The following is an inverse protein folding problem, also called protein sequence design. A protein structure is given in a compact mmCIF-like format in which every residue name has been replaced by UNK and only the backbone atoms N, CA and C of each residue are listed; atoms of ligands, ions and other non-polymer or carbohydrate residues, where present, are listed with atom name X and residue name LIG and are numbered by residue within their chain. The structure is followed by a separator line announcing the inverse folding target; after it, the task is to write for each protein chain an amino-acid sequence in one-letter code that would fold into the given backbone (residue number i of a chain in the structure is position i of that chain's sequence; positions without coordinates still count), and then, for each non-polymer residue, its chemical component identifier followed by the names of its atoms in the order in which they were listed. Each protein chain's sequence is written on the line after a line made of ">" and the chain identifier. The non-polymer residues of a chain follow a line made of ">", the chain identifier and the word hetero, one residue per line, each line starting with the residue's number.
data_IF_236683768848
#
_entry.id   IF_236683768848
#
_cell.length_a   1.000
_cell.length_b   1.000
_cell.length_c   1.000
_cell.angle_alpha   90.00
_cell.angle_beta   90.00
_cell.angle_gamma   90.00
#
_symmetry.space_group_name_H-M   'P 1'
#
loop_
_entity.id
_entity.type
_entity.pdbx_description
1 polymer ?
#
# COMPACT_ATOMS: atom_id res chain seq x y z
N UNK A 1 -34.36 44.35 -57.49
CA UNK A 1 -33.44 42.66 -56.65
C UNK A 1 -32.68 43.15 -55.61
N UNK A 2 -31.43 44.21 -56.05
CA UNK A 2 -30.18 44.19 -55.39
C UNK A 2 -30.28 44.89 -54.07
N UNK A 3 -31.29 45.67 -53.23
CA UNK A 3 -31.24 45.89 -51.88
C UNK A 3 -32.04 44.52 -51.28
N UNK A 4 -32.89 43.67 -51.81
CA UNK A 4 -33.27 42.63 -51.09
C UNK A 4 -32.17 41.42 -50.57
N UNK A 5 -31.14 41.49 -51.14
CA UNK A 5 -29.78 40.56 -50.86
C UNK A 5 -28.99 41.34 -49.92
N UNK A 6 -29.10 42.14 -50.09
CA UNK A 6 -28.33 43.03 -49.07
C UNK A 6 -29.01 42.77 -47.61
N UNK A 7 -30.33 43.02 -47.32
CA UNK A 7 -30.98 42.94 -46.24
C UNK A 7 -31.02 41.28 -45.96
N UNK A 8 -30.94 40.53 -46.94
CA UNK A 8 -30.67 39.24 -46.18
C UNK A 8 -29.50 38.72 -45.86
N UNK A 9 -28.36 39.28 -46.87
CA UNK A 9 -26.67 39.02 -46.27
C UNK A 9 -26.92 39.75 -45.02
N UNK A 10 -27.38 40.54 -44.91
CA UNK A 10 -27.24 41.58 -43.35
C UNK A 10 -27.86 40.43 -42.35
N UNK A 11 -28.92 40.04 -42.35
CA UNK A 11 -30.05 39.30 -41.40
C UNK A 11 -29.10 38.41 -41.40
N UNK A 12 -28.24 37.89 -42.20
CA UNK A 12 -27.97 36.51 -42.18
C UNK A 12 -26.70 36.28 -41.53
N UNK A 13 -25.76 37.80 -41.81
CA UNK A 13 -24.35 37.76 -40.73
C UNK A 13 -24.70 38.43 -39.36
N UNK A 14 -25.87 38.81 -39.06
CA UNK A 14 -26.87 38.76 -37.81
C UNK A 14 -27.19 37.61 -37.08
N UNK A 15 -27.49 36.96 -37.63
CA UNK A 15 -27.72 35.49 -37.38
C UNK A 15 -26.45 34.54 -37.03
N UNK A 16 -25.60 34.37 -37.78
CA UNK A 16 -24.46 33.88 -37.83
C UNK A 16 -23.70 34.36 -36.44
N UNK A 17 -23.59 35.85 -35.84
CA UNK A 17 -22.85 36.67 -34.80
C UNK A 17 -23.88 36.15 -33.57
N UNK A 18 -25.21 35.25 -34.04
CA UNK A 18 -25.65 34.65 -32.63
C UNK A 18 -25.69 33.26 -32.58
N UNK A 19 -24.33 32.83 -32.92
CA UNK A 19 -23.98 31.14 -32.71
C UNK A 19 -23.02 30.89 -31.58
N UNK A 20 -23.46 31.20 -30.74
CA UNK A 20 -23.24 30.66 -28.98
C UNK A 20 -21.99 31.98 -29.10
N UNK A 21 -21.78 32.80 -27.82
CA UNK A 21 -21.06 32.36 -26.99
C UNK A 21 -21.87 31.50 -25.85
N UNK A 22 -20.93 30.09 -26.09
CA UNK A 22 -20.86 29.52 -24.70
C UNK A 22 -20.00 30.09 -24.59
N UNK A 23 -20.59 30.32 -22.88
CA UNK A 23 -19.59 30.80 -21.88
C UNK A 23 -18.83 29.43 -21.89
N UNK A 24 -17.42 30.03 -21.88
CA UNK A 24 -16.71 28.41 -21.67
C UNK A 24 -17.19 27.98 -20.09
N UNK A 25 -17.70 27.67 -19.54
CA UNK A 25 -17.84 26.68 -18.51
C UNK A 25 -16.81 26.29 -17.66
N UNK A 26 -16.81 27.33 -17.21
CA UNK A 26 -15.24 26.95 -16.26
C UNK A 26 -14.65 25.62 -15.12
N UNK A 27 -13.36 25.20 -15.60
CA UNK A 27 -13.08 24.23 -15.19
C UNK A 27 -13.31 24.22 -13.76
N UNK A 28 -13.99 22.95 -12.85
CA UNK A 28 -13.84 22.39 -11.50
C UNK A 28 -12.80 21.89 -11.16
N UNK A 29 -11.66 21.56 -10.60
CA UNK A 29 -11.00 21.22 -10.49
C UNK A 29 -11.46 19.60 -9.34
N UNK A 30 -11.71 18.90 -9.51
CA UNK A 30 -12.17 17.90 -8.28
C UNK A 30 -10.89 16.57 -7.77
N UNK A 31 -10.87 16.96 -6.04
CA UNK A 31 -10.21 16.17 -5.57
C UNK A 31 -10.88 14.93 -4.54
N UNK A 32 -10.61 13.72 -4.39
CA UNK A 32 -11.60 12.99 -3.75
C UNK A 32 -10.58 12.40 -2.59
N UNK A 33 -11.19 12.60 -1.57
CA UNK A 33 -10.43 11.92 -0.18
C UNK A 33 -11.20 11.57 0.61
N UNK A 34 -10.40 10.00 1.18
CA UNK A 34 -11.16 9.01 1.86
C UNK A 34 -10.05 8.63 2.92
N UNK A 35 -10.67 8.51 3.65
CA UNK A 35 -9.44 8.04 5.09
C UNK A 35 -9.14 8.87 5.68
N UNK A 36 -7.99 8.19 6.96
CA UNK A 36 -7.33 9.54 7.55
C UNK A 36 -6.44 10.84 7.17
N UNK A 37 -7.00 11.91 7.88
CA UNK A 37 -5.90 12.88 7.32
C UNK A 37 -4.57 13.03 7.56
N UNK A 38 -3.51 12.48 6.45
CA UNK A 38 -2.46 12.04 7.05
C UNK A 38 -1.32 13.37 6.08
N UNK A 39 0.22 13.06 6.34
CA UNK A 39 0.93 14.10 5.59
C UNK A 39 0.72 14.03 3.82
N UNK A 40 0.72 12.86 3.65
CA UNK A 40 0.04 12.37 1.92
C UNK A 40 -0.97 13.30 1.67
N UNK A 41 -1.87 13.27 2.51
CA UNK A 41 -3.00 14.41 1.92
C UNK A 41 -2.82 15.53 1.89
N UNK A 42 -2.50 16.06 3.01
CA UNK A 42 -1.77 17.79 2.77
C UNK A 42 -1.26 17.99 1.97
N UNK A 43 -0.45 17.12 1.22
CA UNK A 43 0.99 17.23 -0.16
C UNK A 43 -0.13 17.34 -1.01
N UNK A 44 -0.99 16.32 -1.03
CA UNK A 44 -2.09 16.32 -2.13
C UNK A 44 -3.01 17.64 -2.28
N UNK A 45 -3.68 18.12 -0.98
CA UNK A 45 -4.40 19.29 -1.16
C UNK A 45 -3.76 20.58 -2.00
N UNK A 46 -1.92 20.20 -1.71
CA UNK A 46 -1.34 21.45 -1.66
C UNK A 46 -0.82 21.49 -3.38
N UNK A 47 -0.61 20.28 -3.87
CA UNK A 47 -0.76 20.45 -5.39
C UNK A 47 -2.32 20.19 -6.37
N UNK A 48 -3.13 20.38 -5.35
CA UNK A 48 -4.22 20.29 -5.95
C UNK A 48 -4.84 21.93 -5.98
N UNK A 49 -4.37 23.01 -5.31
CA UNK A 49 -5.01 23.87 -4.63
C UNK A 49 -3.40 24.75 -5.73
N UNK A 50 -2.36 24.68 -5.67
CA UNK A 50 -1.48 24.84 -7.10
C UNK A 50 -1.91 24.58 -8.25
N UNK A 51 -2.65 23.48 -8.34
CA UNK A 51 -2.54 22.87 -9.93
C UNK A 51 -4.01 23.49 -10.71
N UNK A 52 -5.12 23.88 -9.37
CA UNK A 52 -6.41 24.72 -9.29
C UNK A 52 -5.92 26.44 -9.81
N UNK A 53 -5.01 26.47 -8.96
CA UNK A 53 -4.55 28.68 -9.49
C UNK A 53 -3.68 28.34 -11.00
N UNK A 54 -2.61 27.48 -11.00
CA UNK A 54 -2.11 27.47 -12.37
C UNK A 54 -2.84 27.26 -13.27
N UNK A 55 -4.36 26.74 -13.56
CA UNK A 55 -5.24 26.55 -14.72
C UNK A 55 -6.12 27.58 -14.48
N UNK A 56 -6.31 28.08 -13.53
CA UNK A 56 -7.54 29.74 -13.38
C UNK A 56 -8.50 28.84 -13.04
N UNK A 57 -8.69 27.36 -12.36
CA UNK A 57 -10.03 27.04 -12.40
C UNK A 57 -11.01 28.02 -11.43
N UNK A 58 -12.40 27.84 -11.76
CA UNK A 58 -13.56 28.40 -11.11
C UNK A 58 -13.86 28.14 -9.91
N UNK A 59 -13.65 26.90 -9.27
CA UNK A 59 -12.96 26.22 -8.10
C UNK A 59 -12.34 24.98 -7.99
N UNK A 60 -12.48 24.86 -6.68
CA UNK A 60 -11.79 23.21 -6.45
C UNK A 60 -12.41 22.78 -5.24
N UNK A 61 -13.24 21.60 -6.08
CA UNK A 61 -14.05 20.80 -5.47
C UNK A 61 -13.27 19.73 -4.73
N UNK A 62 -13.52 19.73 -3.21
CA UNK A 62 -13.07 18.59 -2.59
C UNK A 62 -13.66 17.60 -2.00
N UNK A 63 -14.38 16.60 -2.56
CA UNK A 63 -15.40 15.46 -1.87
C UNK A 63 -14.53 14.89 -0.66
N UNK A 64 -15.28 14.60 0.48
CA UNK A 64 -14.28 14.35 1.75
C UNK A 64 -15.01 13.29 2.54
N UNK A 65 -14.53 12.00 2.80
CA UNK A 65 -15.09 11.03 3.60
C UNK A 65 -13.78 10.96 5.32
N UNK A 66 -14.00 11.41 5.83
CA UNK A 66 -12.76 11.05 6.80
C UNK A 66 -13.17 10.76 8.46
N UNK A 67 -12.33 10.16 9.13
CA UNK A 67 -12.73 9.56 10.26
C UNK A 67 -11.90 10.61 11.44
N UNK A 68 -11.19 11.88 10.73
CA UNK A 68 -9.74 12.51 11.45
C UNK A 68 -8.45 12.01 10.69
N UNK A 69 -7.59 12.40 11.55
CA UNK A 69 -6.22 12.80 11.79
C UNK A 69 -5.33 13.39 12.74
N UNK A 70 -4.48 13.64 12.64
CA UNK A 70 -3.44 14.78 13.27
C UNK A 70 -3.83 16.28 13.17
N UNK A 71 -4.13 16.62 14.31
CA UNK A 71 -4.05 18.31 14.59
C UNK A 71 -3.11 18.92 13.71
N UNK A 72 -1.91 18.94 13.63
CA UNK A 72 -0.81 19.54 13.16
C UNK A 72 -1.29 19.13 11.53
N UNK A 73 -1.70 18.28 11.15
CA UNK A 73 -1.50 18.55 9.66
C UNK A 73 -2.68 19.03 9.20
N UNK A 74 -4.04 19.03 10.07
CA UNK A 74 -5.36 19.60 10.01
C UNK A 74 -5.11 21.10 9.63
N UNK A 75 -4.19 21.69 10.97
CA UNK A 75 -3.81 23.42 10.94
C UNK A 75 -3.23 23.68 9.76
N UNK A 76 -2.26 23.11 8.98
CA UNK A 76 -1.04 22.70 7.98
C UNK A 76 -2.54 23.24 6.58
N UNK A 77 -3.43 22.08 6.76
CA UNK A 77 -4.31 22.27 5.27
C UNK A 77 -5.00 23.49 5.60
N UNK A 78 -5.88 23.86 6.39
CA UNK A 78 -6.45 25.20 7.13
C UNK A 78 -5.50 26.21 6.23
N UNK A 79 -4.43 26.05 6.54
CA UNK A 79 -3.59 27.07 6.39
C UNK A 79 -3.61 27.18 5.27
N UNK A 80 -3.38 26.10 4.11
CA UNK A 80 -3.52 26.28 2.65
C UNK A 80 -4.52 26.94 2.42
N UNK A 81 -5.82 26.73 2.83
CA UNK A 81 -7.00 27.17 2.23
C UNK A 81 -6.66 28.45 2.44
N UNK A 82 -6.80 28.99 2.99
CA UNK A 82 -6.71 29.80 3.97
C UNK A 82 -5.81 31.15 3.24
N UNK A 83 -5.00 30.69 2.10
CA UNK A 83 -4.09 31.10 1.23
C UNK A 83 -3.95 31.02 0.39
N UNK A 84 -5.28 29.98 -0.46
CA UNK A 84 -5.36 29.83 -1.75
C UNK A 84 -6.13 30.85 -2.58
N UNK A 85 -5.77 31.20 -3.66
CA UNK A 85 -6.33 32.64 -4.60
C UNK A 85 -7.51 31.95 -5.55
N UNK A 86 -8.02 30.81 -5.38
CA UNK A 86 -9.38 29.88 -6.25
C UNK A 86 -10.42 29.64 -4.92
N UNK A 87 -11.60 29.72 -5.10
CA UNK A 87 -12.42 29.44 -4.19
C UNK A 87 -12.21 27.56 -3.64
N UNK A 88 -12.05 27.50 -3.12
CA UNK A 88 -12.25 25.76 -2.22
C UNK A 88 -13.65 25.42 -1.86
N UNK A 89 -14.43 24.36 -2.45
CA UNK A 89 -15.43 24.11 -1.75
C UNK A 89 -15.32 22.45 -1.28
N UNK A 90 -16.29 22.50 -0.35
CA UNK A 90 -15.64 20.93 0.76
C UNK A 90 -17.02 20.52 0.66
N UNK A 91 -17.40 18.93 0.64
CA UNK A 91 -18.40 17.99 0.06
C UNK A 91 -18.19 16.83 0.59
N UNK A 92 -19.27 16.73 1.81
CA UNK A 92 -19.02 15.98 2.60
C UNK A 92 -19.77 14.53 1.78
N UNK A 93 -19.31 13.76 0.88
CA UNK A 93 -19.92 12.95 0.38
C UNK A 93 -19.16 11.09 0.13
N UNK A 94 -19.69 10.40 -0.13
CA UNK A 94 -20.85 10.24 -0.39
C UNK A 94 -21.93 10.14 0.37
N UNK A 95 -23.02 9.61 -0.08
CA UNK A 95 -24.50 9.35 1.21
C UNK A 95 -23.56 8.63 2.14
N UNK A 96 -23.76 8.64 3.23
CA UNK A 96 -23.43 7.35 4.42
C UNK A 96 -22.16 8.54 4.95
N UNK A 97 -21.60 8.67 4.04
CA UNK A 97 -19.99 9.61 4.35
C UNK A 97 -19.79 10.92 5.98
N UNK A 98 -18.77 10.89 6.36
CA UNK A 98 -18.43 11.40 7.07
C UNK A 98 -16.99 12.92 7.50
N UNK A 99 -17.43 13.57 7.59
CA UNK A 99 -16.29 14.99 8.45
C UNK A 99 -16.39 14.61 9.76
N UNK A 100 -15.75 13.54 10.41
CA UNK A 100 -15.29 13.76 11.46
C UNK A 100 -13.93 14.09 12.15
N UNK A 101 -13.70 14.68 12.99
CA UNK A 101 -12.82 15.26 13.73
C UNK A 101 -11.95 16.34 12.77
N UNK A 102 -10.94 16.17 12.39
CA UNK A 102 -10.02 16.54 11.23
C UNK A 102 -10.91 17.44 10.38
N UNK A 103 -11.77 16.30 9.79
CA UNK A 103 -13.04 16.54 8.64
C UNK A 103 -13.62 17.89 8.77
N UNK A 104 -14.08 17.73 10.35
CA UNK A 104 -15.62 19.23 10.46
C UNK A 104 -13.73 20.34 10.57
N UNK A 105 -12.83 20.55 10.77
CA UNK A 105 -12.21 21.95 11.11
C UNK A 105 -11.97 21.97 9.36
N UNK A 106 -11.75 20.94 8.68
CA UNK A 106 -11.22 21.30 6.85
C UNK A 106 -12.80 21.91 6.39
N UNK A 107 -13.52 20.96 6.17
CA UNK A 107 -15.14 21.64 6.00
C UNK A 107 -15.38 22.96 6.24
N UNK A 108 -15.40 23.45 7.34
CA UNK A 108 -14.94 25.12 8.12
C UNK A 108 -13.86 25.71 7.65
N UNK A 109 -13.53 25.38 7.25
CA UNK A 109 -12.05 26.10 6.59
C UNK A 109 -12.33 26.62 5.26
N UNK A 110 -13.47 26.24 4.65
CA UNK A 110 -13.74 26.09 3.07
C UNK A 110 -14.34 27.22 2.62
N UNK A 111 -14.42 27.56 1.42
CA UNK A 111 -14.61 29.17 1.46
C UNK A 111 -16.49 28.73 0.79
N UNK A 112 -16.65 27.31 0.99
CA UNK A 112 -18.17 27.03 0.75
C UNK A 112 -18.51 25.13 1.33
N UNK A 113 -19.52 25.20 1.45
CA UNK A 113 -19.35 23.44 1.79
C UNK A 113 -20.92 23.17 1.67
N UNK A 114 -20.73 21.89 1.02
CA UNK A 114 -21.71 20.90 1.22
C UNK A 114 -22.06 19.50 1.60
N UNK A 115 -23.27 18.84 1.64
CA UNK A 115 -23.25 17.33 2.52
C UNK A 115 -23.70 16.53 1.53
N UNK A 116 -24.03 15.26 1.50
CA UNK A 116 -25.00 14.55 0.68
C UNK A 116 -26.02 14.13 1.64
N UNK A 117 -26.54 13.59 1.34
CA UNK A 117 -27.75 12.84 2.28
C UNK A 117 -27.04 11.98 3.34
N UNK A 118 -27.47 11.96 4.54
CA UNK A 118 -27.13 11.02 5.44
C UNK A 118 -25.56 10.77 5.80
N UNK A 119 -25.15 11.75 5.94
CA UNK A 119 -24.17 12.16 5.98
C UNK A 119 -23.79 13.38 7.32
N UNK A 120 -22.88 12.96 8.17
CA UNK A 120 -22.32 13.39 9.44
C UNK A 120 -20.77 14.64 9.63
N UNK A 121 -21.11 15.06 10.46
CA UNK A 121 -20.35 16.31 10.66
C UNK A 121 -19.93 16.55 12.01
N UNK A 122 -18.90 16.54 12.73
CA UNK A 122 -18.47 16.81 14.14
C UNK A 122 -17.68 15.71 15.08
N UNK A 123 -17.62 15.74 16.07
CA UNK A 123 -16.67 14.47 16.67
C UNK A 123 -15.23 15.22 17.04
N UNK A 124 -15.19 16.43 17.25
CA UNK A 124 -13.85 17.06 16.96
C UNK A 124 -12.86 16.82 18.15
N UNK A 125 -13.58 16.43 19.12
CA UNK A 125 -12.80 16.92 20.59
C UNK A 125 -11.58 16.03 20.29
N UNK A 126 -10.61 16.50 20.83
CA UNK A 126 -9.16 16.41 20.74
C UNK A 126 -8.48 14.71 21.69
N UNK A 127 -8.38 13.85 21.05
CA UNK A 127 -7.77 12.52 21.86
C UNK A 127 -6.26 12.13 21.52
N UNK A 128 -5.58 11.71 22.37
CA UNK A 128 -4.02 10.63 22.19
C UNK A 128 -4.22 10.33 20.66
N UNK A 129 -3.13 10.01 20.44
CA UNK A 129 -2.82 9.43 18.96
C UNK A 129 -2.96 7.60 19.13
N UNK A 130 -3.40 7.24 20.18
CA UNK A 130 -3.20 6.11 20.46
C UNK A 130 -5.00 5.55 20.63
N UNK A 131 -5.69 6.85 20.46
CA UNK A 131 -7.21 6.88 20.66
C UNK A 131 -7.46 7.24 22.18
N UNK A 132 -6.41 7.67 23.15
CA UNK A 132 -6.51 7.45 24.58
C UNK A 132 -7.31 8.89 25.28
N UNK A 133 -7.43 9.36 26.29
CA UNK A 133 -8.00 9.82 26.50
C UNK A 133 -6.55 11.20 26.83
N UNK A 134 -6.23 12.51 26.51
CA UNK A 134 -5.52 13.11 27.00
C UNK A 134 -5.07 13.35 28.43
N UNK A 135 -4.34 13.99 29.00
CA UNK A 135 -4.03 14.03 30.27
C UNK A 135 -4.74 15.54 30.52
N UNK A 136 -5.31 15.91 31.56
CA UNK A 136 -6.15 16.95 31.71
C UNK A 136 -5.43 18.52 31.37
N UNK A 137 -4.46 18.97 31.67
CA UNK A 137 -3.71 19.65 30.58
C UNK A 137 -3.57 20.14 29.31
N UNK A 138 -3.01 19.67 28.95
CA UNK A 138 -3.23 18.84 27.64
C UNK A 138 -4.07 18.95 26.78
N UNK A 139 -5.18 17.96 27.16
CA UNK A 139 -6.78 18.36 26.66
C UNK A 139 -7.40 19.60 27.19
N UNK A 140 -7.40 20.34 27.77
CA UNK A 140 -8.02 21.83 28.24
C UNK A 140 -7.18 22.58 27.31
N UNK A 141 -5.66 22.72 26.84
CA UNK A 141 -4.95 23.67 25.88
C UNK A 141 -5.51 23.32 24.54
N UNK A 142 -5.66 21.91 24.02
CA UNK A 142 -6.18 21.86 22.62
C UNK A 142 -7.42 21.78 22.43
N UNK A 143 -8.45 22.08 23.51
CA UNK A 143 -9.59 22.31 23.28
C UNK A 143 -9.96 23.84 23.19
N UNK A 144 -9.34 24.49 24.05
CA UNK A 144 -9.13 26.28 24.29
C UNK A 144 -8.54 26.34 23.05
N UNK A 145 -7.56 25.77 22.65
CA UNK A 145 -6.90 26.18 20.67
C UNK A 145 -8.04 26.06 19.61
N UNK A 146 -8.29 24.96 19.69
CA UNK A 146 -9.21 24.62 18.87
C UNK A 146 -10.37 25.38 18.54
N UNK A 147 -11.10 25.27 20.08
CA UNK A 147 -12.47 26.08 20.17
C UNK A 147 -12.07 27.21 19.60
N UNK A 148 -11.15 28.29 19.81
CA UNK A 148 -10.73 29.40 19.20
C UNK A 148 -10.23 29.37 17.97
N UNK A 149 -9.94 28.50 17.00
CA UNK A 149 -9.57 28.25 15.26
C UNK A 149 -10.96 28.04 14.96
N UNK A 150 -12.03 27.05 15.48
CA UNK A 150 -13.23 27.07 14.86
C UNK A 150 -14.17 28.30 15.25
N UNK A 151 -14.34 29.56 16.10
CA UNK A 151 -14.36 30.28 16.39
C UNK A 151 -14.24 31.70 14.80
N UNK A 152 -13.17 31.45 14.80
CA UNK A 152 -12.27 32.37 13.47
C UNK A 152 -12.88 31.72 12.40
N UNK A 153 -12.96 30.44 11.98
CA UNK A 153 -13.82 29.55 10.85
C UNK A 153 -15.09 29.97 10.65
N UNK A 154 -16.05 29.97 11.51
CA UNK A 154 -17.74 30.02 11.77
C UNK A 154 -17.84 31.73 11.65
N UNK A 155 -16.67 32.82 11.82
CA UNK A 155 -17.17 34.02 12.13
C UNK A 155 -18.17 34.62 11.32
N UNK A 156 -18.04 33.89 10.00
CA UNK A 156 -19.26 34.71 9.30
C UNK A 156 -20.04 34.07 8.43
N UNK A 157 -20.31 32.89 9.21
CA UNK A 157 -21.44 31.88 9.51
C UNK A 157 -22.97 32.16 10.62
N UNK A 158 -22.50 32.82 11.67
CA UNK A 158 -22.84 33.46 12.38
C UNK A 158 -23.02 32.57 13.94
N UNK A 159 -23.71 33.13 14.46
CA UNK A 159 -23.55 32.86 16.33
C UNK A 159 -23.92 31.10 16.50
N UNK A 160 -25.11 30.84 15.92
CA UNK A 160 -25.32 29.39 15.97
C UNK A 160 -24.30 28.18 15.16
N UNK A 161 -23.99 28.46 13.92
CA UNK A 161 -23.15 28.01 13.38
C UNK A 161 -21.53 27.44 14.67
N UNK A 162 -21.19 29.38 15.09
CA UNK A 162 -20.26 28.87 15.75
C UNK A 162 -20.12 28.34 17.08
N UNK A 163 -21.27 28.13 17.82
CA UNK A 163 -21.88 27.56 18.73
C UNK A 163 -21.48 26.28 18.67
N UNK A 164 -22.24 25.59 17.18
CA UNK A 164 -22.17 23.97 17.29
C UNK A 164 -20.72 23.58 16.98
N UNK A 165 -20.46 24.79 15.63
CA UNK A 165 -18.77 24.10 15.63
C UNK A 165 -17.67 24.49 17.24
N UNK A 166 -17.48 25.00 18.15
CA UNK A 166 -17.20 24.67 19.42
C UNK A 166 -17.91 23.81 19.95
N UNK A 167 -18.92 23.59 20.33
CA UNK A 167 -19.42 22.27 20.76
C UNK A 167 -18.94 20.88 20.12
N UNK A 168 -18.65 21.28 19.02
CA UNK A 168 -18.25 19.99 18.52
C UNK A 168 -16.68 19.32 18.76
N UNK A 169 -16.05 20.30 19.58
CA UNK A 169 -14.69 20.98 20.29
C UNK A 169 -14.60 20.05 21.45
N UNK A 170 -15.63 20.75 22.40
CA UNK A 170 -15.56 20.97 24.05
C UNK A 170 -16.55 19.70 24.42
N UNK A 171 -17.89 19.23 23.50
CA UNK A 171 -18.89 18.14 23.61
C UNK A 171 -18.82 17.17 22.61
N UNK A 172 -17.86 16.93 22.03
CA UNK A 172 -17.43 16.03 20.78
C UNK A 172 -18.90 16.23 20.01
N UNK A 173 -19.70 16.73 20.02
CA UNK A 173 -20.99 16.91 18.97
C UNK A 173 -20.97 16.98 17.88
N UNK A 174 -21.49 15.84 17.14
CA UNK A 174 -21.81 15.75 16.03
C UNK A 174 -23.29 15.45 15.63
N UNK A 175 -23.19 16.46 14.40
CA UNK A 175 -24.77 16.72 13.82
C UNK A 175 -25.37 16.07 11.72
N UNK A 176 -25.92 15.61 11.72
CA UNK A 176 -26.18 14.87 10.14
C UNK A 176 -26.44 16.62 9.26
N UNK A 177 -26.65 16.67 7.88
CA UNK A 177 -26.69 17.29 7.22
C UNK A 177 -27.79 18.68 7.26
N UNK A 178 -29.22 17.98 7.93
CA UNK A 178 -30.06 19.00 7.94
C UNK A 178 -29.81 19.68 9.36
N UNK A 179 -29.33 19.17 10.37
CA UNK A 179 -28.96 20.21 11.71
C UNK A 179 -27.91 21.20 11.06
N UNK A 180 -26.77 20.48 10.06
CA UNK A 180 -25.66 21.20 9.70
C UNK A 180 -26.08 22.44 9.06
N UNK A 181 -27.07 22.34 8.32
CA UNK A 181 -27.45 23.07 7.36
C UNK A 181 -28.43 24.42 8.01
N UNK A 182 -29.36 23.33 8.75
CA UNK A 182 -30.27 24.77 9.63
C UNK A 182 -29.19 25.31 10.53
N UNK A 183 -28.42 25.23 11.43
CA UNK A 183 -27.32 25.68 11.67
C UNK A 183 -26.65 27.13 11.21
N UNK A 184 -26.40 26.93 9.76
CA UNK A 184 -25.47 27.38 9.46
C UNK A 184 -23.94 27.02 8.84
N UNK A 185 -23.94 25.92 9.48
CA UNK A 185 -22.30 25.32 9.28
C UNK A 185 -22.02 25.16 8.12
N UNK A 186 -23.43 24.58 6.99
CA UNK A 186 -23.21 24.32 5.49
C UNK A 186 -24.19 25.27 4.74
N UNK A 187 -23.77 25.32 3.38
CA UNK A 187 -24.65 26.11 2.25
C UNK A 187 -25.46 25.31 1.86
N UNK A 188 -25.32 23.80 1.26
CA UNK A 188 -26.49 23.48 0.81
C UNK A 188 -26.17 22.23 0.98
N UNK A 189 -27.24 21.08 0.72
CA UNK A 189 -27.30 19.44 0.73
C UNK A 189 -27.60 19.25 -0.73
N UNK A 190 -27.28 18.30 -1.54
CA UNK A 190 -26.97 17.82 -2.75
C UNK A 190 -26.63 16.11 -2.95
N UNK A 191 -27.39 15.71 -4.32
CA UNK A 191 -27.25 14.17 -4.05
C UNK A 191 -25.91 14.02 -4.48
N UNK A 192 -25.72 14.58 -5.48
CA UNK A 192 -24.06 14.34 -6.12
C UNK A 192 -22.85 15.79 -6.57
N UNK A 193 -22.00 15.40 -6.83
CA UNK A 193 -20.86 16.80 -7.38
C UNK A 193 -21.72 18.00 -8.45
N UNK A 194 -22.22 17.65 -8.91
CA UNK A 194 -22.82 17.93 -10.39
C UNK A 194 -24.58 19.14 -9.18
N UNK A 195 -25.10 18.64 -8.40
CA UNK A 195 -26.36 18.74 -7.64
C UNK A 195 -25.56 20.36 -6.92
N UNK A 196 -24.53 20.14 -6.35
CA UNK A 196 -23.80 20.81 -5.12
C UNK A 196 -23.83 21.63 -6.05
N UNK A 197 -22.62 21.81 -7.11
CA UNK A 197 -22.16 22.78 -8.20
C UNK A 197 -23.16 23.58 -8.31
N UNK A 198 -24.56 23.18 -8.66
CA UNK A 198 -25.81 23.95 -9.58
C UNK A 198 -26.28 24.74 -7.98
N UNK A 199 -26.41 24.34 -6.98
CA UNK A 199 -26.92 24.95 -6.19
C UNK A 199 -26.22 26.51 -5.36
N UNK A 200 -24.92 25.74 -5.49
CA UNK A 200 -23.34 26.80 -4.78
C UNK A 200 -23.95 27.99 -5.75
N UNK A 201 -24.05 27.86 -7.40
CA UNK A 201 -23.39 28.64 -8.44
C UNK A 201 -24.32 29.80 -7.94
N UNK A 202 -23.58 31.35 -7.67
CA UNK A 202 -24.03 32.47 -7.87
C UNK A 202 -23.67 32.65 -6.21
N UNK A 203 -23.66 31.95 -5.44
CA UNK A 203 -22.71 32.20 -4.18
C UNK A 203 -21.64 32.96 -4.45
N UNK A 204 -21.80 33.75 -3.31
CA UNK A 204 -20.46 35.06 -2.80
C UNK A 204 -19.75 34.66 -1.75
N UNK A 205 -18.62 34.32 -1.90
CA UNK A 205 -17.57 33.84 -0.83
C UNK A 205 -16.54 34.50 -0.80
N UNK A 206 -15.51 34.51 0.34
CA UNK A 206 -14.28 35.45 0.67
C UNK A 206 -12.91 34.45 0.21
N UNK A 207 -12.72 35.15 -0.52
CA UNK A 207 -11.15 33.89 -1.26
C UNK A 207 -9.88 35.13 -1.37
N UNK A 208 -9.13 34.75 -0.54
CA UNK A 208 -7.88 35.38 0.04
C UNK A 208 -8.49 36.94 0.80
N UNK A 209 -9.49 37.36 1.25
CA UNK A 209 -9.84 38.48 1.57
C UNK A 209 -11.00 39.21 0.77
N UNK A 210 -10.53 38.89 -0.72
CA UNK A 210 -11.43 39.49 -2.11
C UNK A 210 -12.76 38.79 -1.87
N UNK A 211 -13.92 39.38 -2.37
CA UNK A 211 -15.13 38.81 -2.62
C UNK A 211 -15.10 38.29 -4.20
N UNK A 212 -15.63 37.07 -3.91
CA UNK A 212 -15.58 36.47 -5.38
C UNK A 212 -17.15 35.67 -5.26
N UNK A 213 -17.49 35.41 -6.38
CA UNK A 213 -18.96 34.72 -6.89
C UNK A 213 -18.70 33.40 -7.92
N UNK A 214 -19.41 32.34 -6.68
CA UNK A 214 -19.24 31.22 -7.39
C UNK A 214 -20.28 31.24 -8.93
N UNK A 215 -18.72 30.89 -10.33
CA UNK A 215 -19.27 30.59 -11.12
C UNK A 215 -19.77 28.58 -11.40
N UNK A 216 -20.28 28.15 -11.02
CA UNK A 216 -19.80 26.88 -10.84
C UNK A 216 -21.32 25.69 -11.45
N UNK A 217 -22.50 26.44 -12.01
CA UNK A 217 -23.40 25.92 -12.74
C UNK A 217 -23.07 25.60 -14.18
N UNK A 218 -23.40 24.07 -14.91
CA UNK A 218 -22.52 23.41 -16.05
C UNK A 218 -20.89 23.61 -16.06
N UNK A 219 -20.07 23.91 -15.08
CA UNK A 219 -18.94 23.62 -15.07
C UNK A 219 -18.17 22.25 -15.24
N UNK A 220 -16.71 22.14 -16.05
CA UNK A 220 -16.64 20.98 -16.52
C UNK A 220 -15.40 20.78 -15.14
N UNK A 221 -16.53 19.46 -14.84
CA UNK A 221 -15.38 18.89 -13.72
C UNK A 221 -13.95 17.79 -14.44
N UNK A 222 -12.87 18.31 -13.25
CA UNK A 222 -12.35 17.62 -14.08
C UNK A 222 -11.19 17.03 -12.99
N UNK A 223 -11.01 15.99 -12.45
CA UNK A 223 -10.37 14.84 -11.84
C UNK A 223 -8.95 15.14 -11.46
N UNK A 224 -8.85 15.80 -10.72
CA UNK A 224 -7.61 15.57 -10.03
C UNK A 224 -6.97 14.19 -9.17
N UNK A 225 -6.41 13.74 -9.68
CA UNK A 225 -6.03 12.36 -8.92
C UNK A 225 -4.49 12.46 -8.40
N UNK A 226 -4.65 12.09 -6.99
CA UNK A 226 -3.38 11.39 -5.75
C UNK A 226 -2.02 10.86 -6.97
N UNK A 227 -1.16 11.17 -6.91
CA UNK A 227 0.15 10.54 -7.19
C UNK A 227 0.51 9.40 -7.01
N UNK A 228 1.45 8.59 -7.69
CA UNK A 228 1.75 7.24 -7.46
C UNK A 228 2.12 6.97 -5.49
N UNK A 229 2.97 8.61 -5.30
CA UNK A 229 3.12 8.34 -4.08
C UNK A 229 2.95 8.68 -2.90
N UNK A 230 1.99 9.64 -3.46
CA UNK A 230 1.21 10.31 -2.37
C UNK A 230 -0.29 8.67 -1.86
N UNK A 231 -0.69 8.01 -3.14
CA UNK A 231 -1.64 6.73 -3.01
C UNK A 231 -0.86 5.82 -2.36
N UNK A 232 0.58 5.54 -2.49
CA UNK A 232 1.47 4.16 -1.69
C UNK A 232 1.06 4.82 -0.10
N UNK A 233 1.54 5.92 0.04
CA UNK A 233 1.80 6.66 1.75
C UNK A 233 0.56 6.77 2.59
N UNK A 234 -0.44 7.20 1.43
CA UNK A 234 -1.91 6.91 2.49
C UNK A 234 -2.45 5.61 2.49
N UNK A 235 -2.11 4.77 1.37
CA UNK A 235 -2.42 3.28 1.63
C UNK A 235 -1.83 2.93 2.88
N UNK A 236 -0.78 3.12 3.26
CA UNK A 236 -0.07 2.77 4.49
C UNK A 236 -0.70 3.06 5.19
N UNK A 237 -1.48 4.29 5.76
CA UNK A 237 -2.14 4.52 6.63
C UNK A 237 -3.24 3.71 7.02
N UNK A 238 -3.46 2.68 6.49
CA UNK A 238 -4.67 1.28 6.52
C UNK A 238 -4.01 0.04 7.43
N UNK A 239 -4.46 -0.72 8.47
CA UNK A 239 -3.61 -1.11 9.22
C UNK A 239 -3.84 -2.82 8.86
N UNK A 240 -4.42 -3.02 7.83
CA UNK A 240 -4.20 -4.63 6.87
C UNK A 240 -2.80 -4.20 6.19
N UNK A 241 -3.30 -3.25 5.74
CA UNK A 241 -1.93 -2.93 4.13
C UNK A 241 -0.46 -3.13 5.08
N UNK A 242 -0.56 -2.38 6.42
CA UNK A 242 0.56 -2.44 7.09
C UNK A 242 0.70 -4.11 7.16
N UNK A 243 0.08 -4.41 8.33
CA UNK A 243 0.10 -5.68 8.22
C UNK A 243 0.28 -6.92 7.53
N UNK A 244 0.18 -6.45 5.85
CA UNK A 244 0.45 -7.74 4.65
C UNK A 244 1.87 -7.37 4.59
N UNK A 245 2.07 -6.15 4.68
CA UNK A 245 3.65 -5.49 4.16
C UNK A 245 4.83 -6.02 4.98
N UNK A 246 4.44 -5.98 6.47
CA UNK A 246 4.85 -6.45 7.66
C UNK A 246 5.56 -7.86 7.14
N UNK A 247 4.12 -8.97 7.06
CA UNK A 247 4.68 -9.90 6.53
C UNK A 247 5.11 -10.64 5.53
N UNK A 248 4.81 -9.78 4.36
CA UNK A 248 5.70 -10.06 3.20
C UNK A 248 7.01 -9.58 3.56
N UNK A 249 7.70 -8.66 3.87
CA UNK A 249 8.59 -7.94 3.97
C UNK A 249 9.63 -8.93 4.76
N UNK A 250 9.23 -9.27 6.07
CA UNK A 250 9.65 -10.39 6.85
C UNK A 250 9.74 -11.85 5.96
N UNK A 251 8.74 -12.45 5.61
CA UNK A 251 9.28 -13.46 4.66
C UNK A 251 10.47 -13.31 3.67
N UNK A 252 10.32 -12.15 2.81
CA UNK A 252 11.33 -12.02 2.64
C UNK A 252 12.81 -11.76 2.47
N UNK A 253 12.60 -10.77 3.73
CA UNK A 253 14.14 -10.87 4.65
C UNK A 253 14.21 -12.42 5.06
N UNK A 254 13.83 -13.36 5.21
CA UNK A 254 14.05 -14.72 5.86
C UNK A 254 14.84 -15.21 4.69
N UNK A 255 13.82 -14.98 3.22
CA UNK A 255 14.54 -15.89 2.14
C UNK A 255 15.71 -15.55 2.05
N UNK A 256 16.03 -14.14 2.15
CA UNK A 256 17.26 -13.73 1.30
C UNK A 256 18.59 -13.87 2.39
N UNK A 257 18.05 -13.90 3.88
CA UNK A 257 19.20 -14.64 5.13
C UNK A 257 19.07 -16.14 4.96
N UNK A 258 17.96 -16.73 4.48
CA UNK A 258 18.53 -18.51 4.32
C UNK A 258 19.08 -19.06 2.89
N UNK A 259 18.99 -17.93 1.94
CA UNK A 259 19.61 -18.18 0.86
C UNK A 259 20.59 -17.21 -0.05
N UNK A 260 21.74 -16.75 0.71
CA UNK A 260 22.77 -15.83 0.38
C UNK A 260 23.05 -15.66 -0.92
N UNK A 261 23.32 -14.85 -1.89
CA UNK A 261 23.60 -14.74 -3.22
C UNK A 261 22.71 -14.26 -3.89
N UNK A 262 21.10 -13.85 -3.39
CA UNK A 262 20.26 -12.98 -3.88
C UNK A 262 20.43 -11.63 -3.43
N UNK A 263 19.41 -10.56 -4.18
CA UNK A 263 19.58 -9.51 -3.17
C UNK A 263 18.09 -8.89 -3.76
N UNK A 264 17.57 -9.26 -4.59
CA UNK A 264 16.56 -8.85 -5.42
C UNK A 264 15.08 -9.18 -3.47
N UNK A 265 15.07 -10.33 -2.93
CA UNK A 265 14.58 -10.85 -1.91
C UNK A 265 14.78 -9.69 -0.40
N UNK A 266 15.98 -9.66 -0.17
CA UNK A 266 16.31 -8.73 0.87
C UNK A 266 16.14 -7.05 0.29
N UNK A 267 15.87 -6.62 -0.85
CA UNK A 267 15.11 -5.16 -1.27
C UNK A 267 13.98 -4.96 -1.18
N UNK A 268 13.35 -6.08 -1.71
CA UNK A 268 12.31 -6.28 -1.13
C UNK A 268 11.60 -6.06 -0.11
N UNK A 269 12.44 -6.75 0.83
CA UNK A 269 11.95 -7.28 2.29
C UNK A 269 12.28 -5.87 2.84
N UNK A 270 13.10 -5.38 2.61
CA UNK A 270 13.49 -3.67 3.47
C UNK A 270 12.71 -2.68 3.17
N UNK A 271 12.12 -2.90 1.53
CA UNK A 271 10.97 -1.44 0.78
C UNK A 271 9.96 -1.93 1.50
N UNK A 272 9.45 -3.00 1.89
CA UNK A 272 8.19 -3.76 2.50
C UNK A 272 8.08 -3.25 3.81
N UNK A 273 9.10 -3.53 4.50
CA UNK A 273 9.48 -3.28 5.96
C UNK A 273 9.36 -2.11 6.03
N UNK A 274 10.19 -1.04 5.25
CA UNK A 274 10.14 0.37 5.63
C UNK A 274 8.87 1.15 5.37
N UNK A 275 8.16 0.85 4.27
CA UNK A 275 6.70 1.36 4.14
C UNK A 275 6.08 0.71 4.99
N UNK A 276 5.83 -0.38 5.91
CA UNK A 276 5.26 -1.20 6.83
C UNK A 276 5.73 -0.05 7.89
N UNK A 277 6.61 0.44 8.80
CA UNK A 277 7.01 0.96 9.37
C UNK A 277 7.00 2.78 9.79
N UNK A 278 6.75 3.16 8.45
CA UNK A 278 6.03 4.45 8.05
C UNK A 278 4.62 4.16 8.70
N UNK A 279 3.84 3.77 7.99
CA UNK A 279 2.43 3.27 8.54
C UNK A 279 2.29 3.16 9.73
N UNK A 280 3.10 2.27 10.30
CA UNK A 280 3.01 2.34 11.94
C UNK A 280 3.14 3.52 12.38
N UNK A 281 4.40 4.28 11.98
CA UNK A 281 4.32 5.86 12.43
C UNK A 281 3.02 6.57 12.63
N UNK A 282 1.75 6.48 11.73
CA UNK A 282 0.68 6.64 11.37
C UNK A 282 -0.60 6.55 12.15
N UNK A 283 -0.32 4.95 12.37
CA UNK A 283 -1.31 4.20 13.34
C UNK A 283 -1.32 4.33 15.01
N UNK A 284 -2.08 4.59 15.73
CA UNK A 284 -2.50 4.15 17.23
C UNK A 284 -2.17 2.77 17.12
N UNK A 285 -1.09 2.22 17.35
CA UNK A 285 0.17 1.51 17.51
C UNK A 285 0.52 0.86 19.12
N UNK A 286 -0.10 -0.56 19.43
CA UNK A 286 0.77 -0.85 20.77
C UNK A 286 2.06 -1.60 20.42
N UNK A 287 3.43 -0.68 21.33
CA UNK A 287 4.39 -1.45 21.48
C UNK A 287 4.86 -2.61 21.74
N UNK A 288 3.46 -3.19 23.07
CA UNK A 288 3.78 -4.58 23.31
C UNK A 288 3.66 -5.31 21.86
N UNK A 289 2.68 -5.06 21.12
CA UNK A 289 2.27 -5.73 19.82
C UNK A 289 3.09 -5.70 18.78
N UNK A 290 3.83 -4.92 18.41
CA UNK A 290 5.21 -4.68 17.85
C UNK A 290 6.45 -5.48 18.13
N UNK A 291 6.06 -5.55 19.89
CA UNK A 291 7.34 -6.38 20.12
C UNK A 291 7.19 -7.86 20.11
N UNK A 292 5.97 -8.34 20.25
CA UNK A 292 5.33 -9.67 19.63
C UNK A 292 5.56 -9.80 18.40
N UNK A 293 5.51 -8.99 17.04
CA UNK A 293 5.74 -9.33 16.44
C UNK A 293 6.88 -9.47 16.22
N UNK A 294 7.85 -8.57 16.46
CA UNK A 294 9.11 -9.08 16.18
C UNK A 294 9.90 -10.01 17.12
N UNK A 295 9.29 -10.71 18.04
CA UNK A 295 9.89 -11.92 18.54
C UNK A 295 9.49 -13.26 17.50
N UNK A 296 7.80 -12.91 16.71
CA UNK A 296 7.74 -13.84 16.10
C UNK A 296 8.76 -13.74 14.84
N UNK A 297 9.27 -12.66 14.62
CA UNK A 297 10.19 -12.86 13.14
C UNK A 297 11.58 -13.78 14.05
N UNK A 298 11.61 -13.33 14.72
CA UNK A 298 12.94 -14.14 15.32
C UNK A 298 12.86 -15.76 15.63
N UNK A 299 11.73 -15.82 16.20
CA UNK A 299 10.97 -17.24 15.86
C UNK A 299 10.89 -17.62 14.41
N UNK A 300 11.02 -17.22 13.30
CA UNK A 300 10.61 -17.97 12.42
C UNK A 300 12.21 -17.56 11.80
N UNK A 301 12.84 -17.02 11.89
CA UNK A 301 14.19 -17.13 11.55
C UNK A 301 15.18 -18.16 12.40
N UNK A 302 15.00 -18.69 13.69
CA UNK A 302 15.48 -19.93 14.32
C UNK A 302 14.64 -21.13 13.99
N UNK A 303 13.35 -20.93 13.42
CA UNK A 303 13.39 -22.47 13.18
C UNK A 303 14.35 -22.59 11.47
N UNK A 304 14.01 -21.81 10.44
CA UNK A 304 15.27 -21.58 9.50
C UNK A 304 16.81 -22.14 9.77
N UNK A 305 17.10 -21.15 10.75
CA UNK A 305 18.74 -21.47 10.81
C UNK A 305 19.15 -22.84 11.52
N UNK A 306 17.95 -23.27 12.82
CA UNK A 306 18.07 -24.25 13.41
C UNK A 306 17.56 -25.80 12.83
N UNK A 307 16.71 -25.52 11.75
CA UNK A 307 15.67 -26.60 11.15
C UNK A 307 15.32 -27.66 12.22
N UNK A 308 14.34 -26.85 12.94
CA UNK A 308 13.60 -27.54 14.53
C UNK A 308 12.49 -27.91 13.73
N UNK A 309 12.52 -28.66 12.52
CA UNK A 309 11.14 -29.61 12.46
C UNK A 309 9.64 -28.82 11.77
N UNK A 310 9.55 -27.08 12.00
CA UNK A 310 8.61 -26.15 12.40
C UNK A 310 7.77 -26.14 13.75
N UNK A 311 8.23 -26.80 14.96
CA UNK A 311 7.78 -26.26 16.04
C UNK A 311 8.41 -24.77 16.71
N UNK A 312 9.15 -23.78 15.84
CA UNK A 312 9.03 -22.69 15.80
C UNK A 312 8.73 -22.00 15.09
N UNK A 313 8.44 -22.41 14.06
CA UNK A 313 7.10 -21.74 12.43
C UNK A 313 5.67 -21.78 13.19
N UNK A 314 5.24 -22.69 13.97
CA UNK A 314 4.51 -22.89 14.87
C UNK A 314 4.05 -21.51 15.28
N UNK A 315 4.89 -21.56 16.86
CA UNK A 315 4.84 -20.53 18.12
C UNK A 315 5.01 -19.51 17.07
N UNK A 316 5.82 -19.28 16.44
CA UNK A 316 5.90 -17.37 15.42
C UNK A 316 4.49 -17.39 15.12
N UNK A 317 3.92 -18.19 13.87
CA UNK A 317 2.35 -18.06 13.84
C UNK A 317 1.33 -17.39 14.63
N UNK A 318 1.37 -18.30 16.11
CA UNK A 318 0.87 -17.96 17.24
C UNK A 318 0.98 -16.64 17.66
N UNK A 319 2.13 -16.13 18.03
CA UNK A 319 2.89 -15.13 18.67
C UNK A 319 2.48 -14.17 17.36
N UNK A 320 2.73 -14.40 16.21
CA UNK A 320 2.12 -12.96 15.26
C UNK A 320 0.76 -12.60 15.20
N UNK A 321 -0.02 -13.69 15.13
CA UNK A 321 -1.62 -13.43 15.69
C UNK A 321 -1.49 -12.74 16.78
N UNK A 322 -1.29 -13.31 17.47
CA UNK A 322 -1.46 -12.74 19.18
C UNK A 322 -0.66 -10.86 18.97
N UNK A 323 0.59 -10.80 18.42
CA UNK A 323 1.20 -9.39 17.85
C UNK A 323 0.27 -8.81 17.31
N UNK A 324 -0.55 -9.04 15.94
CA UNK A 324 -1.10 -8.62 15.40
C UNK A 324 -2.46 -7.59 16.17
N UNK A 325 -2.81 -8.82 16.79
CA UNK A 325 -4.20 -8.12 17.60
C UNK A 325 -3.78 -7.30 18.67
N UNK A 326 -2.92 -7.33 19.70
CA UNK A 326 -2.44 -6.36 20.19
C UNK A 326 -1.85 -5.32 20.07
N UNK A 327 -1.18 -5.45 18.71
CA UNK A 327 -0.60 -4.19 17.47
C UNK A 327 -1.62 -3.11 17.43
N UNK A 328 -2.88 -3.49 16.73
CA UNK A 328 -4.03 -2.93 15.99
C UNK A 328 -5.25 -2.64 16.91
N UNK A 329 -5.35 -3.74 17.99
CA UNK A 329 -6.91 -3.66 18.46
C UNK A 329 -6.58 -3.05 20.43
N UNK A 330 -5.69 -2.29 20.71
CA UNK A 330 -5.73 -1.76 22.11
C UNK A 330 -6.91 -0.73 22.13
N UNK A 331 -6.71 -1.04 23.81
CA UNK A 331 -8.13 0.07 24.49
C UNK A 331 -8.34 1.30 23.89
N UNK A 332 -8.86 2.06 23.57
CA UNK A 332 -8.54 3.42 23.04
C UNK A 332 -8.61 3.76 21.55
N UNK A 333 -8.07 2.31 20.53
CA UNK A 333 -7.88 2.58 19.37
C UNK A 333 -9.30 2.67 18.74
N UNK A 334 -9.82 3.82 18.00
CA UNK A 334 -10.73 3.77 17.02
C UNK A 334 -10.65 2.76 16.13
N UNK A 335 -12.32 2.65 15.87
CA UNK A 335 -13.09 1.55 14.97
C UNK A 335 -12.54 1.28 13.45
N UNK A 336 -12.35 2.22 13.16
CA UNK A 336 -11.65 2.14 11.57
C UNK A 336 -10.07 1.29 11.48
N UNK A 337 -9.50 1.54 12.63
CA UNK A 337 -8.26 1.30 12.39
C UNK A 337 -7.59 -0.12 13.54
N UNK A 338 -8.81 -0.41 13.88
CA UNK A 338 -8.66 -2.02 14.33
C UNK A 338 -8.75 -3.00 12.98
N UNK A 339 -8.29 -3.80 13.44
CA UNK A 339 -8.13 -5.50 12.59
C UNK A 339 -9.20 -6.94 12.84
N UNK A 340 -9.84 -7.04 12.36
CA UNK A 340 -10.93 -7.83 12.45
C UNK A 340 -9.91 -9.39 13.07
N UNK A 341 -10.66 -10.00 13.69
CA UNK A 341 -10.33 -11.39 13.97
C UNK A 341 -9.77 -12.16 12.58
N UNK A 342 -10.93 -12.32 11.42
CA UNK A 342 -10.87 -12.96 10.61
C UNK A 342 -9.43 -12.19 9.63
N UNK A 343 -9.12 -10.88 9.80
CA UNK A 343 -8.24 -10.57 8.84
C UNK A 343 -6.74 -10.54 9.34
N UNK A 344 -6.56 -11.01 10.71
CA UNK A 344 -5.55 -11.02 11.30
C UNK A 344 -4.99 -12.35 10.91
N UNK A 345 -6.28 -13.54 11.04
CA UNK A 345 -5.70 -14.98 10.97
C UNK A 345 -5.55 -15.77 9.38
N UNK A 346 -6.52 -14.10 8.48
CA UNK A 346 -5.88 -14.50 6.90
C UNK A 346 -4.43 -14.12 7.08
N UNK A 347 -4.10 -13.18 7.62
CA UNK A 347 -2.67 -12.71 7.27
C UNK A 347 -1.65 -13.67 7.82
N UNK A 348 -1.59 -14.14 9.67
CA UNK A 348 -0.55 -15.15 9.81
C UNK A 348 -0.90 -16.77 9.38
N UNK A 349 -2.00 -16.81 8.65
CA UNK A 349 -2.38 -18.29 7.84
C UNK A 349 -1.81 -17.96 6.62
N UNK A 350 -2.09 -17.08 6.03
CA UNK A 350 -0.86 -16.25 5.18
C UNK A 350 0.08 -16.59 4.71
N UNK A 351 0.84 -16.21 5.51
CA UNK A 351 2.41 -16.44 6.29
C UNK A 351 3.08 -17.73 6.20
N UNK A 352 1.78 -18.39 7.39
CA UNK A 352 2.31 -20.02 7.37
C UNK A 352 2.20 -21.18 6.67
N UNK A 353 1.52 -20.43 5.77
CA UNK A 353 1.34 -21.89 4.34
C UNK A 353 2.10 -21.03 3.63
N UNK A 354 2.91 -19.86 2.90
CA UNK A 354 4.11 -19.44 2.31
C UNK A 354 5.23 -20.11 2.91
N UNK A 355 5.19 -19.90 4.26
CA UNK A 355 6.47 -20.48 5.16
C UNK A 355 6.66 -21.99 4.85
N UNK A 356 5.20 -22.76 4.85
CA UNK A 356 5.49 -24.35 4.60
C UNK A 356 5.83 -24.64 3.56
N UNK A 357 5.22 -23.88 2.78
CA UNK A 357 5.67 -24.09 0.76
C UNK A 357 7.14 -23.84 0.66
N UNK A 358 7.95 -22.98 1.10
CA UNK A 358 9.73 -22.24 0.99
C UNK A 358 10.11 -23.87 1.78
N UNK A 359 9.21 -23.38 3.06
CA UNK A 359 10.42 -24.89 3.56
C UNK A 359 10.07 -26.29 3.21
N UNK A 360 8.80 -26.80 2.40
CA UNK A 360 8.83 -27.95 1.49
C UNK A 360 9.57 -27.90 0.42
N UNK A 361 10.54 -26.81 -0.21
CA UNK A 361 11.15 -26.42 -1.66
C UNK A 361 12.23 -26.32 -0.58
N UNK A 362 12.82 -26.54 0.60
CA UNK A 362 14.17 -26.30 0.74
C UNK A 362 14.04 -27.49 1.24
N UNK A 363 13.64 -28.46 1.62
CA UNK A 363 14.01 -29.32 2.35
C UNK A 363 14.13 -30.63 1.06
N UNK A 364 12.79 -30.06 -0.27
CA UNK A 364 12.63 -31.23 -1.16
C UNK A 364 14.69 -31.07 -2.27
N UNK A 365 15.00 -30.12 -2.17
CA UNK A 365 16.09 -29.13 -2.63
C UNK A 365 17.65 -29.81 -1.73
N UNK A 366 17.42 -29.97 -0.64
CA UNK A 366 18.43 -30.69 -0.06
C UNK A 366 18.40 -31.87 0.27
N UNK A 367 17.42 -32.49 0.02
CA UNK A 367 16.93 -34.11 -0.41
C UNK A 367 17.61 -34.34 -1.51
N UNK A 368 17.75 -33.34 -2.48
CA UNK A 368 18.01 -33.97 -4.10
C UNK A 368 20.04 -34.31 -4.14
N UNK A 369 20.31 -35.37 -4.38
CA UNK A 369 21.80 -35.93 -4.33
C UNK A 369 22.32 -34.81 -4.99
N UNK A 370 23.77 -34.56 -3.84
CA UNK A 370 24.83 -33.97 -4.78
C UNK A 370 25.10 -34.52 -6.47
N UNK A 371 24.68 -33.63 -7.29
CA UNK A 371 25.22 -33.91 -9.17
C UNK A 371 26.91 -33.91 -8.90
N UNK A 372 26.98 -33.16 -8.22
CA UNK A 372 28.36 -31.85 -7.90
C UNK A 372 29.24 -32.71 -7.42
N UNK A 373 30.93 -32.84 -7.93
CA UNK A 373 32.21 -33.54 -6.66
C UNK A 373 32.15 -34.48 -6.82
N UNK A 374 32.73 -35.73 -6.35
CA UNK A 374 33.28 -36.99 -6.09
C UNK A 374 32.00 -37.99 -5.93
N UNK A 375 30.69 -37.57 -5.06
CA UNK A 375 29.60 -38.13 -5.15
C UNK A 375 29.05 -38.56 -6.00
N UNK A 376 29.28 -37.33 -7.10
CA UNK A 376 28.27 -37.14 -8.47
C UNK A 376 28.85 -37.78 -9.46
N UNK A 377 29.86 -38.67 -9.38
CA UNK A 377 30.99 -39.05 -10.43
C UNK A 377 30.48 -40.74 -10.25
N UNK A 378 29.97 -41.28 -8.69
CA UNK A 378 29.59 -42.33 -8.84
C UNK A 378 28.03 -43.00 -9.31
N UNK A 379 28.50 -44.08 -10.24
CA UNK A 379 27.51 -44.22 -11.14
C UNK A 379 27.12 -43.92 -12.90
N UNK A 380 28.32 -42.49 -12.88
CA UNK A 380 28.13 -41.91 -14.11
C UNK A 380 28.97 -42.77 -15.06
N UNK A 381 28.70 -43.08 -16.64
CA UNK A 381 29.54 -43.39 -17.50
C UNK A 381 30.23 -42.90 -18.20
N UNK A 382 31.08 -43.18 -18.66
CA UNK A 382 32.38 -43.00 -19.12
C UNK A 382 33.18 -43.86 -20.26
N UNK A 383 33.71 -43.41 -21.10
CA UNK A 383 34.44 -43.93 -22.13
C UNK A 383 36.38 -44.09 -22.08
N UNK A 384 36.41 -45.39 -22.15
CA UNK A 384 38.08 -45.36 -22.07
C UNK A 384 38.92 -44.99 -22.99
N UNK A 385 39.78 -44.03 -22.76
CA UNK A 385 40.96 -42.92 -23.57
C UNK A 385 42.32 -43.31 -23.66
N UNK A 386 42.65 -44.33 -22.53
CA UNK A 386 43.96 -45.25 -22.98
C UNK A 386 43.38 -46.81 -22.27
N UNK A 387 44.28 -47.55 -23.36
CA UNK A 387 43.74 -49.04 -22.87
C UNK A 387 44.66 -49.39 -21.97
N UNK A 388 44.09 -49.95 -20.87
CA UNK A 388 44.32 -50.33 -19.55
C UNK A 388 45.40 -51.30 -19.25
N UNK A 389 46.73 -50.65 -18.48
CA UNK A 389 47.77 -52.23 -18.32
C UNK A 389 47.88 -51.93 -16.93
N UNK A 390 48.55 -53.80 -16.79
CA UNK A 390 48.52 -54.16 -15.13
C UNK A 390 49.41 -53.25 -14.68
N UNK A 391 49.04 -52.88 -13.31
CA UNK A 391 50.21 -52.51 -12.50
C UNK A 391 51.42 -53.66 -11.87
N UNK A 392 52.28 -53.57 -11.95
CA UNK A 392 53.78 -54.19 -11.26
C UNK A 392 53.54 -54.49 -9.76
N UNK A 393 52.73 -53.88 -9.32
CA UNK A 393 52.47 -54.50 -7.40
C UNK A 393 50.74 -54.38 -7.46
N UNK A 394 49.96 -54.50 -8.15
CA UNK A 394 48.74 -54.50 -7.66
C UNK A 394 47.61 -55.41 -8.38
N UNK A 395 46.69 -56.01 -8.48
CA UNK A 395 45.56 -56.96 -9.26
C UNK A 395 44.87 -55.74 -10.25
N UNK A 396 44.60 -54.97 -10.13
CA UNK A 396 44.50 -54.10 -11.13
C UNK A 396 45.37 -53.20 -12.22
N UNK A 397 44.56 -52.61 -13.19
CA UNK A 397 44.67 -52.56 -14.34
C UNK A 397 44.32 -51.04 -13.85
N UNK A 398 45.34 -50.18 -14.64
CA UNK A 398 45.35 -48.64 -14.71
C UNK A 398 45.10 -48.31 -16.59
N UNK A 399 44.44 -47.05 -16.51
CA UNK A 399 44.38 -46.02 -17.43
C UNK A 399 43.94 -44.74 -17.43
N UNK A 400 43.36 -44.12 -18.52
CA UNK A 400 42.52 -42.82 -18.37
C UNK A 400 41.01 -43.33 -19.22
N UNK A 401 40.20 -42.49 -18.41
CA UNK A 401 38.87 -42.73 -18.85
C UNK A 401 38.14 -41.16 -19.11
N UNK A 402 37.51 -41.31 -19.99
CA UNK A 402 36.43 -39.64 -20.35
C UNK A 402 35.58 -39.85 -19.38
N UNK A 403 34.67 -39.40 -18.31
CA UNK A 403 33.82 -38.98 -17.46
C UNK A 403 33.78 -37.76 -17.49
N UNK A 404 32.39 -37.33 -17.84
CA UNK A 404 31.28 -36.02 -17.12
C UNK A 404 32.25 -34.71 -17.94
N UNK A 405 33.31 -35.01 -19.26
CA UNK A 405 33.81 -33.63 -19.70
C UNK A 405 34.92 -33.51 -19.22
N UNK A 406 35.63 -34.41 -18.63
CA UNK A 406 37.11 -34.30 -17.57
C UNK A 406 37.69 -35.37 -18.43
N UNK A 407 39.12 -36.09 -18.26
CA UNK A 407 39.88 -36.84 -18.43
C UNK A 407 40.70 -37.02 -16.98
N UNK A 408 40.18 -38.35 -16.53
CA UNK A 408 40.51 -39.30 -14.97
C UNK A 408 41.47 -40.47 -14.94
N UNK A 409 42.22 -40.07 -14.17
CA UNK A 409 43.13 -41.93 -13.99
C UNK A 409 42.19 -42.48 -13.05
N UNK A 410 41.95 -44.09 -13.61
CA UNK A 410 41.05 -44.73 -13.50
C UNK A 410 41.71 -46.23 -13.31
N UNK A 411 41.48 -47.24 -12.24
CA UNK A 411 41.60 -48.54 -11.79
C UNK A 411 40.42 -50.09 -12.19
N UNK A 412 40.74 -51.02 -13.26
CA UNK A 412 39.44 -51.33 -12.89
C UNK A 412 40.57 -52.79 -12.82
N UNK A 413 39.40 -53.61 -12.19
CA UNK A 413 39.55 -55.39 -11.71
C UNK A 413 39.76 -56.29 -13.46
N UNK A 414 39.72 -55.50 -14.28
CA UNK A 414 39.18 -56.46 -15.54
C UNK A 414 40.13 -55.39 -16.68
N UNK A 415 40.59 -55.85 -17.59
CA UNK A 415 41.45 -55.46 -18.72
C UNK A 415 40.40 -54.80 -19.74
N UNK A 416 40.70 -52.91 -19.76
CA UNK A 416 39.61 -52.55 -20.73
C UNK A 416 40.29 -51.51 -21.87
N UNK A 417 39.76 -51.70 -22.84
CA UNK A 417 40.50 -51.24 -24.41
C UNK A 417 39.76 -50.09 -24.65
N UNK A 418 40.64 -49.18 -25.18
CA UNK A 418 40.15 -48.07 -25.96
C UNK A 418 38.82 -47.82 -26.65
N UNK A 419 37.81 -47.21 -25.80
CA UNK A 419 36.78 -46.89 -26.46
C UNK A 419 35.49 -47.30 -26.14
N UNK A 420 35.97 -48.28 -24.87
CA UNK A 420 35.00 -49.34 -23.75
C UNK A 420 34.33 -48.57 -22.66
N UNK A 421 32.91 -48.95 -22.88
CA UNK A 421 31.80 -48.09 -22.15
C UNK A 421 32.07 -48.62 -20.62
N UNK A 422 32.30 -47.18 -20.15
CA UNK A 422 32.88 -47.79 -17.85
C UNK A 422 31.38 -47.35 -17.41
N UNK A 423 31.08 -47.82 -16.38
CA UNK A 423 30.36 -47.54 -15.25
C UNK A 423 31.52 -47.14 -14.22
N UNK A 424 31.54 -45.97 -13.38
CA UNK A 424 32.30 -45.41 -11.97
C UNK A 424 31.37 -46.05 -10.73
N UNK A 425 32.27 -47.16 -9.98
CA UNK A 425 31.95 -47.20 -8.74
C UNK A 425 32.05 -46.43 -7.63
N UNK A 426 33.03 -46.08 -7.54
CA UNK A 426 33.93 -45.18 -6.53
C UNK A 426 35.37 -43.81 -7.32
N UNK A 427 34.86 -42.94 -6.40
CA UNK A 427 36.12 -42.43 -6.36
C UNK A 427 37.10 -42.33 -5.20
N UNK A 428 38.49 -42.77 -5.02
CA UNK A 428 39.41 -42.50 -4.30
C UNK A 428 40.14 -41.78 -4.88
N UNK A 429 40.00 -40.44 -4.09
CA UNK A 429 41.31 -39.32 -3.87
C UNK A 429 40.83 -38.43 -5.26
N UNK A 430 41.56 -39.06 -6.46
CA UNK A 430 41.95 -38.67 -7.89
C UNK A 430 42.30 -39.26 -8.18
N UNK A 431 41.53 -40.69 -8.26
CA UNK A 431 41.33 -42.01 -9.45
C UNK A 431 40.23 -42.51 -8.98
N UNK A 432 39.51 -43.09 -10.13
CA UNK A 432 37.93 -43.62 -10.31
C UNK A 432 38.38 -45.29 -10.25
N UNK A 433 37.52 -45.97 -9.49
CA UNK A 433 37.56 -47.09 -9.76
C UNK A 433 36.13 -47.61 -10.56
N UNK A 434 36.22 -47.88 -11.25
CA UNK A 434 35.59 -48.34 -13.05
C UNK A 434 35.64 -49.89 -13.02
N UNK A 435 34.25 -50.43 -14.05
CA UNK A 435 33.89 -51.76 -14.32
C UNK A 435 33.58 -51.40 -15.92
N UNK A 436 33.35 -52.11 -16.61
CA UNK A 436 33.05 -52.27 -17.95
C UNK A 436 31.45 -52.73 -17.87
N UNK A 437 30.86 -51.53 -18.70
CA UNK A 437 29.44 -51.55 -18.50
C UNK A 437 28.96 -52.56 -19.79
N UNK A 438 28.44 -53.99 -18.55
CA UNK A 438 27.72 -55.27 -19.24
C UNK A 438 26.93 -54.71 -20.12
N UNK A 439 27.29 -54.72 -21.91
CA UNK A 439 25.90 -54.64 -22.60
C UNK A 439 25.03 -55.63 -21.81
N UNK A 440 23.49 -55.29 -21.40
CA UNK A 440 22.32 -55.87 -21.36
C UNK A 440 21.99 -55.92 -23.21
N UNK A 441 22.31 -57.31 -23.62
CA UNK A 441 21.24 -57.89 -24.70
C UNK A 441 19.67 -57.52 -25.15
N UNK A 442 19.68 -56.44 -25.75
CA UNK A 442 18.28 -56.03 -26.25
C UNK A 442 17.92 -57.43 -27.34
N UNK A 443 17.69 -58.40 -26.53
CA UNK A 443 16.93 -59.72 -27.13
C UNK A 443 15.53 -59.42 -27.40
N UNK A 444 15.09 -58.50 -27.62
CA UNK A 444 13.54 -58.04 -27.85
C UNK A 444 13.01 -59.14 -29.34
N UNK A 445 12.98 -60.73 -28.75
CA UNK A 445 12.29 -61.45 -29.80
C UNK A 445 10.30 -61.72 -29.34
N UNK A 446 10.37 -60.75 -30.35
CA UNK A 446 9.01 -60.35 -30.35
C UNK A 446 8.41 -61.56 -30.95
N UNK A 447 6.58 -61.59 -29.88
CA UNK A 447 6.03 -62.89 -30.54
C UNK A 447 4.31 -62.05 -30.86
N UNK A 448 3.58 -62.29 -31.38
CA UNK A 448 2.47 -61.66 -32.29
C UNK A 448 1.12 -61.40 -30.87
#
# INVERSE_FOLDING_TARGET
>A
MKRRGILLILVMLLLWGLNSVRAQSGDVLVLDIEGPVTPAMANYFERGIQAGETQNANAILIQLDTPGGAIDVTLDIVQSFANAEVPIIVYVAPSGAMAASAGSVITLAADAAGMAPDTIIGAASPVGGDGADLPETIKRKEMEALSATMRNLTAVRGDEATDLAVRMITEAAAVNAQEALNAGLIDAIADDTTDLLNQLDGLTVQVNGEEMTLETAGANQQPYDMSLLERVLHAVANPIIVGILMAIGIQAIIIEISNPGGWVAGLIGVIMLGLGLYGLGQLPVNYLGLGLVIIAFVLFLAEVMAANHGALAVAGTIVLFAGLMVLFNSPGTPAFSRISIPTAAAITGGTALFFLFIMSKAVRAQKKKPITGQQGMIGQTGKVRDTFTPAESSDYYHGYVFVNGELWQAQSVEPLQFGDIIVVDSVNELRLDVHKRKQENEDNGGNI
#
